data_IF_517436549864
#
_entry.id   IF_517436549864
#
_cell.length_a   1.000
_cell.length_b   1.000
_cell.length_c   1.000
_cell.angle_alpha   90.00
_cell.angle_beta   90.00
_cell.angle_gamma   90.00
#
_symmetry.space_group_name_H-M   'P 1'
#
loop_
_entity.id
_entity.type
_entity.pdbx_description
1 polymer ?
#
# COMPACT_ATOMS: atom_id res chain seq x y z
N UNK A 1 -3.00 -25.61 -0.81
CA UNK A 1 -3.95 -24.63 0.05
C UNK A 1 -3.23 -23.53 -0.44
N UNK A 2 -3.68 -22.50 -1.28
CA UNK A 2 -2.77 -20.97 -1.21
C UNK A 2 -3.65 -20.00 -0.73
N UNK A 3 -3.10 -19.59 0.44
CA UNK A 3 -3.81 -18.49 1.19
C UNK A 3 -3.44 -16.97 0.18
N UNK A 4 -4.80 -16.76 -0.29
CA UNK A 4 -4.66 -15.76 -0.84
C UNK A 4 -4.64 -14.62 -0.02
N UNK A 5 -3.78 -13.55 0.20
CA UNK A 5 -3.67 -12.65 1.22
C UNK A 5 -5.31 -11.40 1.15
N UNK A 6 -6.03 -12.06 1.38
CA UNK A 6 -7.20 -11.19 1.63
C UNK A 6 -6.36 -10.07 2.66
N UNK A 7 -6.64 -8.81 1.86
CA UNK A 7 -6.64 -7.55 2.72
C UNK A 7 -7.39 -7.25 3.62
N UNK A 8 -7.22 -8.46 4.67
CA UNK A 8 -8.30 -7.75 5.91
C UNK A 8 -8.09 -6.73 6.91
N UNK A 9 -8.26 -6.14 7.56
CA UNK A 9 -8.57 -5.24 8.31
C UNK A 9 -7.23 -4.89 9.70
N UNK A 10 -6.93 -5.89 9.61
CA UNK A 10 -5.22 -6.68 10.18
C UNK A 10 -4.31 -6.08 9.53
N UNK A 11 -4.57 -6.35 7.96
CA UNK A 11 -3.17 -6.05 7.24
C UNK A 11 -3.10 -4.50 7.09
N UNK A 12 -4.64 -3.91 6.96
CA UNK A 12 -4.74 -2.25 7.06
C UNK A 12 -4.09 -1.61 8.57
N UNK A 13 -4.24 -2.08 9.48
CA UNK A 13 -3.91 -1.46 10.91
C UNK A 13 -2.05 -2.03 10.87
N UNK A 14 -1.98 -2.77 10.35
CA UNK A 14 -0.80 -2.84 10.02
C UNK A 14 0.01 -2.26 9.55
N UNK A 15 -0.05 -1.87 8.23
CA UNK A 15 0.15 -0.84 7.39
C UNK A 15 0.11 0.69 7.97
N UNK A 16 -0.80 0.40 8.85
CA UNK A 16 -1.51 2.25 9.46
C UNK A 16 -0.23 2.04 10.62
N UNK A 17 0.14 1.37 11.39
CA UNK A 17 1.05 1.40 12.41
C UNK A 17 2.33 1.68 11.67
N UNK A 18 2.74 1.04 10.84
CA UNK A 18 3.81 0.77 9.78
C UNK A 18 4.20 2.22 9.19
N UNK A 19 3.24 3.07 8.78
CA UNK A 19 3.28 4.58 8.20
C UNK A 19 3.53 5.89 9.41
N UNK A 20 2.55 5.18 10.65
CA UNK A 20 3.31 6.11 11.63
C UNK A 20 4.51 5.81 12.08
N UNK A 21 5.52 4.65 12.10
CA UNK A 21 6.74 4.68 12.64
C UNK A 21 7.75 5.33 11.05
N UNK A 22 7.16 4.94 10.10
CA UNK A 22 8.28 5.77 9.01
C UNK A 22 8.98 7.13 9.39
N UNK A 23 9.97 7.67 8.95
CA UNK A 23 10.21 8.81 8.97
C UNK A 23 10.53 9.44 7.75
N UNK A 24 10.27 10.82 7.63
CA UNK A 24 9.79 12.10 6.34
C UNK A 24 11.16 11.30 5.42
N UNK A 25 11.01 10.85 4.28
CA UNK A 25 11.82 10.20 3.60
C UNK A 25 11.92 8.88 2.99
N UNK A 26 11.57 8.25 3.94
CA UNK A 26 10.94 6.70 3.61
C UNK A 26 9.84 6.47 2.85
N UNK A 27 10.76 5.25 2.30
CA UNK A 27 9.63 4.45 0.81
C UNK A 27 8.76 3.55 1.30
N UNK A 28 8.14 3.10 1.51
CA UNK A 28 7.24 1.70 1.48
C UNK A 28 6.70 1.16 0.25
N UNK A 29 6.34 0.04 -0.07
CA UNK A 29 6.63 -0.80 -1.48
C UNK A 29 5.56 -1.23 -1.15
N UNK A 30 3.56 -1.41 -1.70
CA UNK A 30 2.96 -2.24 -1.59
C UNK A 30 2.82 -2.80 -2.37
N UNK A 31 2.81 -4.22 -2.61
CA UNK A 31 2.20 -5.20 -3.74
C UNK A 31 0.90 -5.67 -3.08
N UNK A 32 0.08 -5.35 -4.24
CA UNK A 32 -1.64 -5.83 -4.15
C UNK A 32 -1.69 -6.57 -5.46
N UNK A 33 -1.74 -8.17 -5.22
CA UNK A 33 -2.63 -8.56 -6.64
C UNK A 33 -3.67 -7.98 -6.90
N UNK A 34 -4.04 -8.09 -8.44
CA UNK A 34 -4.59 -7.80 -9.12
C UNK A 34 -5.98 -8.39 -8.87
N UNK A 35 -6.41 -9.47 -7.88
CA UNK A 35 -7.42 -9.77 -7.40
C UNK A 35 -8.05 -8.64 -6.77
N UNK A 36 -7.14 -8.32 -5.97
CA UNK A 36 -7.39 -7.16 -4.36
C UNK A 36 -7.35 -5.88 -4.96
N UNK A 37 -6.98 -5.65 -6.01
CA UNK A 37 -6.80 -4.14 -6.59
C UNK A 37 -8.19 -3.25 -5.98
N UNK A 38 -8.93 -4.66 -6.18
CA UNK A 38 -10.26 -3.42 -5.79
C UNK A 38 -10.07 -3.36 -4.06
N UNK A 39 -9.38 -4.33 -3.38
CA UNK A 39 -9.37 -3.55 -1.90
C UNK A 39 -8.48 -2.80 -0.70
N UNK A 40 -7.85 -2.54 -2.42
CA UNK A 40 -6.70 -1.47 -2.08
C UNK A 40 -7.16 -0.31 -2.34
N UNK A 41 -7.96 0.38 -2.36
CA UNK A 41 -8.79 1.67 -2.55
C UNK A 41 -8.61 2.20 -0.74
N UNK A 42 -8.63 2.07 0.32
CA UNK A 42 -8.44 2.41 1.71
C UNK A 42 -7.49 2.46 1.58
N UNK A 43 -6.02 1.67 1.14
CA UNK A 43 -4.54 1.91 2.04
C UNK A 43 -4.35 3.13 0.40
N UNK A 44 -4.68 3.27 -0.51
CA UNK A 44 -4.79 4.88 -1.25
C UNK A 44 -5.18 6.02 -0.40
N UNK A 45 -6.43 5.87 0.28
CA UNK A 45 -6.77 6.72 1.12
C UNK A 45 -5.86 6.99 2.75
N UNK A 46 -5.22 5.98 2.97
CA UNK A 46 -4.73 6.06 4.12
C UNK A 46 -3.51 6.84 3.85
N UNK A 47 -3.05 6.67 2.78
CA UNK A 47 -1.54 6.89 2.24
C UNK A 47 -1.60 8.57 2.03
N UNK A 48 -3.00 9.30 1.15
CA UNK A 48 -3.08 10.21 0.56
C UNK A 48 -3.20 11.31 2.11
N UNK A 49 -4.24 10.78 3.06
CA UNK A 49 -4.41 11.54 4.29
C UNK A 49 -3.55 12.06 4.96
N UNK A 50 -2.23 10.74 4.90
CA UNK A 50 -1.21 11.16 5.80
C UNK A 50 -0.10 11.93 4.97
N UNK A 51 -0.17 12.38 3.69
CA UNK A 51 0.55 13.19 3.08
C UNK A 51 1.93 12.35 2.48
N UNK A 52 1.23 11.11 2.36
CA UNK A 52 2.36 10.72 1.32
C UNK A 52 2.16 10.63 0.05
N UNK A 53 3.92 10.57 -0.98
CA UNK A 53 3.53 10.70 -2.41
C UNK A 53 3.67 9.17 -2.59
N UNK A 54 2.12 8.77 -3.46
CA UNK A 54 2.02 7.79 -4.08
C UNK A 54 2.07 7.48 -5.25
N UNK A 55 2.91 6.30 -6.21
CA UNK A 55 3.33 6.01 -7.38
C UNK A 55 2.46 4.61 -7.79
N UNK A 56 1.70 4.25 -8.44
CA UNK A 56 1.28 3.06 -8.81
C UNK A 56 1.55 2.69 -9.90
N UNK A 57 2.57 1.48 -10.01
CA UNK A 57 3.31 1.15 -11.34
C UNK A 57 2.30 -0.49 -11.48
N UNK A 58 1.74 -0.76 -12.40
CA UNK A 58 1.13 -1.74 -12.75
C UNK A 58 2.18 -2.91 -13.22
N UNK A 59 2.20 -4.22 -12.25
CA UNK A 59 2.97 -5.23 -12.92
C UNK A 59 2.91 -5.65 -13.81
N UNK A 60 4.24 -6.37 -15.17
CA UNK A 60 4.18 -6.48 -15.83
C UNK A 60 3.14 -7.98 -16.38
N UNK A 61 3.09 -8.32 -15.59
CA UNK A 61 1.96 -9.29 -15.36
C UNK A 61 0.73 -9.54 -15.68
N UNK A 62 0.05 -8.29 -14.79
CA UNK A 62 -1.33 -7.72 -15.20
C UNK A 62 -1.62 -8.68 -13.71
N UNK A 63 -1.46 -9.49 -13.27
CA UNK A 63 -1.80 -10.14 -12.10
C UNK A 63 -1.16 -9.72 -10.50
N UNK A 64 -0.52 -8.43 -10.58
CA UNK A 64 0.05 -7.94 -9.12
C UNK A 64 0.20 -6.35 -9.75
N UNK A 65 -0.30 -5.36 -8.57
CA UNK A 65 0.33 -3.84 -8.59
C UNK A 65 1.23 -3.74 -7.71
N UNK A 66 1.85 -2.38 -7.84
CA UNK A 66 3.04 -1.89 -6.74
C UNK A 66 2.99 -0.44 -6.73
N UNK A 67 2.61 -0.21 -5.24
CA UNK A 67 2.00 0.92 -4.77
C UNK A 67 3.54 1.47 -4.52
N UNK A 68 4.42 2.43 -4.82
CA UNK A 68 5.37 2.52 -3.91
C UNK A 68 4.62 4.20 -3.48
N UNK A 69 4.88 4.34 -2.07
CA UNK A 69 4.35 5.83 -1.22
C UNK A 69 5.62 5.64 -0.03
N UNK A 70 6.09 7.25 -0.54
CA UNK A 70 7.44 7.68 0.01
C UNK A 70 6.54 9.17 1.03
N UNK A 71 7.15 8.99 2.42
CA UNK A 71 6.40 10.29 3.01
C UNK A 71 7.13 11.33 2.58
N UNK A 72 6.39 12.57 2.15
CA UNK A 72 6.94 14.05 2.24
C UNK A 72 7.27 14.33 3.38
N UNK A 73 8.92 14.94 2.83
CA UNK A 73 9.36 15.88 4.09
C UNK A 73 8.72 16.98 4.18
N UNK A 74 7.56 17.03 5.27
CA UNK A 74 7.14 18.06 5.74
C UNK A 74 7.96 19.26 6.20
#
# INVERSE_FOLDING_TARGET
>A
MVLQPEIDSRAVDHVRNTLEQLYPGDEITITVEAADAHQADPIISILDTNGFDYQSKGGHDGRSYHINARRKPS
#
